data_IF_690399063641
#
_entry.id   IF_690399063641
#
_cell.length_a   1.000
_cell.length_b   1.000
_cell.length_c   1.000
_cell.angle_alpha   90.00
_cell.angle_beta   90.00
_cell.angle_gamma   90.00
#
_symmetry.space_group_name_H-M   'P 1'
#
loop_
_entity.id
_entity.type
_entity.pdbx_description
1 polymer ?
#
# COMPACT_ATOMS: atom_id res chain seq x y z
N UNK A 1 16.00 -27.89 41.81
CA UNK A 1 14.69 -27.06 40.68
C UNK A 1 14.30 -26.09 40.95
N UNK A 2 14.96 -25.27 39.92
CA UNK A 2 15.54 -23.64 40.22
C UNK A 2 13.91 -23.29 40.11
N UNK A 3 12.74 -22.64 40.55
CA UNK A 3 11.56 -22.06 40.57
C UNK A 3 12.19 -20.31 39.99
N UNK A 4 12.30 -20.06 38.53
CA UNK A 4 13.07 -19.31 38.07
C UNK A 4 12.05 -18.14 37.44
N UNK A 5 10.64 -18.55 38.16
CA UNK A 5 9.38 -17.62 37.27
C UNK A 5 8.80 -17.22 38.71
N UNK A 6 9.19 -15.45 38.87
CA UNK A 6 9.04 -14.72 39.46
C UNK A 6 9.35 -13.23 39.48
N UNK A 7 10.60 -13.35 38.71
CA UNK A 7 11.44 -11.47 38.98
C UNK A 7 11.44 -10.80 37.74
N UNK A 8 10.50 -11.01 36.43
CA UNK A 8 10.21 -10.47 35.36
C UNK A 8 8.85 -10.78 35.40
N UNK A 9 7.75 -10.91 35.95
CA UNK A 9 6.41 -10.35 35.91
C UNK A 9 5.44 -9.58 35.86
N UNK A 10 6.68 -8.38 36.14
CA UNK A 10 6.77 -6.69 36.11
C UNK A 10 7.20 -5.95 35.68
N UNK A 11 7.90 -6.55 34.19
CA UNK A 11 8.33 -6.10 33.20
C UNK A 11 7.63 -4.48 32.47
N UNK A 12 7.57 -3.53 32.67
CA UNK A 12 6.88 -2.47 32.52
C UNK A 12 6.02 -2.79 30.96
N UNK A 13 4.83 -2.88 30.64
CA UNK A 13 4.69 -3.10 29.22
C UNK A 13 4.70 -1.53 28.45
N UNK A 14 5.37 -1.23 27.74
CA UNK A 14 5.43 -0.17 27.18
C UNK A 14 4.28 -0.28 26.06
N UNK A 15 3.79 0.89 26.06
CA UNK A 15 2.62 1.02 25.12
C UNK A 15 3.49 1.99 24.26
N UNK A 16 3.19 1.88 22.84
CA UNK A 16 3.35 2.66 22.07
C UNK A 16 2.67 3.22 21.05
N UNK A 17 1.84 4.22 20.47
CA UNK A 17 1.06 4.73 19.99
C UNK A 17 1.55 5.95 18.80
N UNK A 18 0.81 5.16 17.54
CA UNK A 18 1.97 6.17 16.31
C UNK A 18 0.44 6.46 15.77
N UNK A 19 0.01 7.12 14.60
CA UNK A 19 -0.71 8.04 13.46
C UNK A 19 0.06 7.90 12.09
N UNK A 20 0.45 6.78 11.68
CA UNK A 20 1.06 6.90 10.36
C UNK A 20 0.37 7.19 9.51
N UNK A 21 -0.60 7.73 8.87
CA UNK A 21 -1.55 8.56 8.41
C UNK A 21 -1.26 10.36 8.56
N UNK A 22 -1.24 10.41 9.59
CA UNK A 22 -0.81 12.10 10.25
C UNK A 22 0.64 12.20 10.03
N UNK A 23 1.32 11.73 9.65
CA UNK A 23 3.32 11.34 9.47
C UNK A 23 2.91 11.49 7.84
N UNK A 24 2.08 10.65 7.20
CA UNK A 24 2.28 10.25 5.54
C UNK A 24 3.48 9.11 5.93
N UNK A 25 3.20 8.12 7.09
CA UNK A 25 4.46 6.94 7.06
C UNK A 25 3.91 6.30 6.40
N UNK A 26 5.49 5.62 5.45
CA UNK A 26 5.11 4.16 4.64
C UNK A 26 4.94 2.90 5.56
N UNK A 27 4.31 1.75 5.44
CA UNK A 27 4.76 0.59 6.44
C UNK A 27 6.42 0.61 6.57
N UNK A 28 6.93 0.73 5.51
CA UNK A 28 8.49 0.48 5.24
C UNK A 28 8.89 1.03 6.92
N UNK A 29 8.45 2.81 6.49
CA UNK A 29 9.19 3.57 7.78
C UNK A 29 8.24 3.38 8.62
N UNK A 30 7.61 2.97 8.91
CA UNK A 30 6.63 2.32 10.30
C UNK A 30 7.51 1.32 11.12
N UNK A 31 7.81 0.14 10.15
CA UNK A 31 8.65 -0.62 10.65
C UNK A 31 10.14 0.14 10.95
N UNK A 32 10.57 0.62 10.38
CA UNK A 32 12.02 1.39 10.51
C UNK A 32 12.14 1.87 11.37
N UNK A 33 10.96 3.06 12.31
CA UNK A 33 10.74 3.75 13.46
C UNK A 33 10.81 3.15 14.45
N UNK A 34 10.04 1.77 14.11
CA UNK A 34 9.49 0.91 15.37
C UNK A 34 10.82 0.12 15.63
N UNK A 35 11.47 -0.35 14.70
CA UNK A 35 13.39 -1.39 15.16
C UNK A 35 13.70 0.48 15.96
N UNK A 36 14.01 1.30 15.54
CA UNK A 36 14.39 2.40 16.14
C UNK A 36 14.29 2.62 17.59
N UNK A 37 12.89 2.54 18.18
CA UNK A 37 12.89 3.08 18.97
C UNK A 37 12.80 1.79 20.23
N UNK A 38 12.86 0.23 19.63
CA UNK A 38 12.49 -0.86 20.55
C UNK A 38 13.75 -1.67 20.56
N UNK A 39 14.46 -2.12 18.92
CA UNK A 39 15.25 -2.60 18.48
C UNK A 39 14.84 -3.75 17.28
N UNK A 40 14.18 -4.81 18.33
CA UNK A 40 13.91 -5.95 17.00
C UNK A 40 12.24 -5.47 17.42
N UNK A 41 11.72 -5.86 16.54
CA UNK A 41 10.06 -6.29 16.15
C UNK A 41 9.30 -7.05 16.93
N UNK A 42 10.13 -8.70 17.01
CA UNK A 42 10.12 -9.97 17.63
C UNK A 42 9.42 -9.44 18.78
N UNK A 43 9.45 -8.72 19.48
CA UNK A 43 8.44 -8.21 20.76
C UNK A 43 7.54 -7.64 20.44
N UNK A 44 7.04 -6.67 19.47
CA UNK A 44 6.09 -5.87 19.37
C UNK A 44 5.18 -6.91 18.86
N UNK A 45 3.93 -6.28 19.58
CA UNK A 45 2.53 -6.92 19.23
C UNK A 45 1.20 -5.68 18.97
N UNK A 46 0.72 -5.66 17.70
CA UNK A 46 -0.46 -4.64 17.30
C UNK A 46 -1.83 -5.05 18.48
N UNK A 47 -2.44 -4.23 19.52
CA UNK A 47 -3.22 -4.21 20.73
C UNK A 47 -4.37 -3.83 19.66
N UNK A 48 -4.53 -2.54 18.82
CA UNK A 48 -5.24 -1.27 18.64
C UNK A 48 -5.08 -0.89 16.97
N UNK A 49 -6.16 -0.86 16.40
CA UNK A 49 -6.08 0.12 15.48
C UNK A 49 -6.89 0.81 15.16
N UNK A 50 -7.18 1.90 14.66
CA UNK A 50 -8.24 2.39 13.80
C UNK A 50 -8.30 2.81 12.54
N UNK A 51 -9.64 2.35 12.12
CA UNK A 51 -10.05 1.71 10.48
C UNK A 51 -10.77 3.48 10.17
N UNK A 52 -10.39 4.36 9.57
CA UNK A 52 -10.63 5.75 8.94
C UNK A 52 -11.10 6.02 7.36
N UNK A 53 -12.21 6.76 7.20
CA UNK A 53 -12.29 7.24 6.02
C UNK A 53 -12.75 8.52 6.18
N UNK A 54 -12.36 9.14 5.63
CA UNK A 54 -12.82 10.87 5.23
C UNK A 54 -13.94 11.06 4.08
N UNK A 55 -14.67 11.84 4.23
CA UNK A 55 -16.12 12.02 2.97
C UNK A 55 -15.79 13.58 3.21
N UNK A 56 -15.21 14.08 1.92
CA UNK A 56 -15.40 14.99 1.56
C UNK A 56 -16.75 15.79 0.97
N UNK A 57 -17.82 16.94 1.25
CA UNK A 57 -18.59 17.87 0.63
C UNK A 57 -19.71 17.33 1.69
N UNK A 58 -19.28 16.52 2.68
CA UNK A 58 -20.90 16.06 3.46
C UNK A 58 -20.34 16.67 5.16
N UNK A 59 -21.52 17.20 5.74
CA UNK A 59 -21.72 16.77 7.07
C UNK A 59 -22.02 15.51 7.45
N UNK A 60 -21.61 15.51 9.06
CA UNK A 60 -22.12 14.32 9.60
C UNK A 60 -23.35 13.63 9.54
N UNK A 61 -24.38 14.98 9.92
CA UNK A 61 -25.71 14.44 9.71
C UNK A 61 -26.15 14.51 8.12
N UNK A 62 -25.76 14.74 7.22
CA UNK A 62 -26.07 14.05 6.29
C UNK A 62 -25.71 12.48 5.62
N UNK A 63 -24.32 12.66 6.65
CA UNK A 63 -23.59 10.89 6.55
C UNK A 63 -24.55 9.95 7.66
N UNK A 64 -25.03 10.66 8.60
CA UNK A 64 -25.79 9.57 9.80
C UNK A 64 -26.96 9.56 9.14
N UNK A 65 -27.95 10.26 8.49
CA UNK A 65 -28.68 10.06 7.87
C UNK A 65 -28.49 8.96 6.49
N UNK A 66 -27.69 8.88 5.65
CA UNK A 66 -27.28 7.98 4.73
C UNK A 66 -26.91 6.57 4.92
N UNK A 67 -26.11 6.65 6.04
CA UNK A 67 -25.30 5.40 6.60
C UNK A 67 -25.87 4.44 6.77
N UNK A 68 -25.71 2.88 5.83
CA UNK A 68 -26.38 1.81 6.67
C UNK A 68 -25.06 1.15 6.81
N UNK A 69 -25.19 0.94 8.70
CA UNK A 69 -24.32 -0.13 9.29
C UNK A 69 -25.40 -1.45 9.43
N UNK A 70 -24.21 -2.45 8.77
CA UNK A 70 -24.85 -3.57 9.06
C UNK A 70 -24.98 -4.12 10.63
N UNK A 71 -25.85 -5.19 10.41
CA UNK A 71 -25.91 -6.03 11.91
C UNK A 71 -26.18 -5.34 13.42
N UNK A 72 -26.28 -3.90 13.12
CA UNK A 72 -26.34 -2.55 14.20
C UNK A 72 -27.74 -2.86 14.85
N UNK A 73 -28.12 -3.10 15.94
CA UNK A 73 -28.97 -3.60 17.17
C UNK A 73 -29.91 -2.00 17.51
N UNK A 74 -28.44 -1.17 17.66
CA UNK A 74 -29.31 0.26 18.70
C UNK A 74 -28.88 0.90 17.84
N UNK A 75 -30.12 2.22 17.66
CA UNK A 75 -30.14 3.38 17.26
C UNK A 75 -28.66 3.83 17.41
N UNK A 76 -28.18 4.56 17.00
CA UNK A 76 -27.43 5.52 16.42
C UNK A 76 -27.38 7.12 17.70
N UNK A 77 -26.75 7.22 18.15
CA UNK A 77 -27.03 8.55 19.02
C UNK A 77 -26.28 9.62 19.04
N UNK A 78 -26.52 10.47 18.92
CA UNK A 78 -25.29 11.62 18.88
C UNK A 78 -25.02 12.10 20.36
N UNK A 79 -23.61 12.30 20.43
CA UNK A 79 -22.65 13.02 21.40
C UNK A 79 -23.42 14.07 22.09
N UNK A 80 -23.70 14.23 23.52
CA UNK A 80 -24.27 15.35 24.23
C UNK A 80 -23.13 16.38 24.13
N UNK A 81 -21.69 16.12 24.32
CA UNK A 81 -20.68 16.74 24.95
C UNK A 81 -20.06 17.19 23.46
N UNK A 82 -20.16 16.68 22.42
CA UNK A 82 -19.72 16.75 21.05
C UNK A 82 -20.48 16.53 20.00
N UNK A 83 -21.20 17.72 20.05
CA UNK A 83 -22.41 17.69 18.68
C UNK A 83 -21.65 17.92 17.57
N UNK A 84 -22.95 16.95 16.77
CA UNK A 84 -22.24 16.49 15.22
C UNK A 84 -21.29 15.36 15.24
N UNK A 85 -21.67 14.78 16.13
CA UNK A 85 -20.87 13.41 16.55
C UNK A 85 -21.78 12.17 16.59
N UNK A 86 -21.83 11.06 15.40
CA UNK A 86 -23.11 9.82 16.13
C UNK A 86 -22.18 8.96 16.34
N UNK A 87 -22.57 7.73 17.20
CA UNK A 87 -22.38 6.52 17.46
C UNK A 87 -23.20 5.42 17.29
N UNK A 88 -22.56 4.59 16.35
CA UNK A 88 -23.22 2.90 16.40
C UNK A 88 -22.64 2.38 17.18
N UNK A 89 -23.36 1.30 17.87
CA UNK A 89 -22.94 0.39 18.59
C UNK A 89 -22.45 0.85 19.91
N UNK A 90 -21.66 -0.12 20.66
CA UNK A 90 -21.17 0.07 22.00
C UNK A 90 -19.66 0.31 22.09
N UNK A 91 -19.15 1.27 22.66
CA UNK A 91 -17.53 1.78 23.26
C UNK A 91 -16.73 0.73 23.31
N UNK A 92 -16.86 -0.47 23.89
CA UNK A 92 -16.32 -1.29 24.03
C UNK A 92 -16.42 -2.42 23.25
N UNK A 93 -17.05 -2.68 21.95
CA UNK A 93 -17.36 -3.56 21.45
C UNK A 93 -16.89 -2.87 19.86
N UNK A 94 -18.15 -3.37 18.61
CA UNK A 94 -17.71 -2.95 17.55
C UNK A 94 -18.56 -1.63 17.24
N UNK A 95 -18.00 -0.18 17.29
CA UNK A 95 -18.74 1.00 17.21
C UNK A 95 -17.65 1.61 16.34
N UNK A 96 -18.86 1.84 15.68
CA UNK A 96 -18.49 3.06 14.25
C UNK A 96 -19.05 4.45 14.80
N UNK A 97 -17.81 5.55 14.53
CA UNK A 97 -18.25 7.10 15.15
C UNK A 97 -18.12 7.63 13.64
N UNK A 98 -18.87 8.53 13.54
CA UNK A 98 -19.11 9.40 12.16
C UNK A 98 -19.11 10.96 12.45
N UNK A 99 -18.37 11.94 12.80
CA UNK A 99 -17.89 12.90 12.84
C UNK A 99 -17.31 14.11 12.25
N UNK A 100 -17.75 15.39 12.51
CA UNK A 100 -16.88 16.82 12.10
C UNK A 100 -15.64 16.87 12.02
N UNK A 101 -14.88 15.78 11.11
CA UNK A 101 -13.42 16.27 11.25
C UNK A 101 -12.98 17.41 11.12
N UNK A 102 -13.55 18.49 9.91
CA UNK A 102 -13.33 19.26 9.96
C UNK A 102 -13.32 20.48 11.18
N UNK A 103 -13.80 20.23 11.74
CA UNK A 103 -14.14 21.05 13.18
C UNK A 103 -13.12 20.59 14.56
N UNK A 104 -13.43 19.30 14.20
CA UNK A 104 -12.16 18.92 15.21
C UNK A 104 -10.92 19.14 14.63
N UNK A 105 -10.60 19.46 13.65
CA UNK A 105 -9.33 19.92 13.43
C UNK A 105 -9.02 21.73 13.36
N UNK A 106 -9.85 21.93 13.54
CA UNK A 106 -10.10 23.67 13.78
C UNK A 106 -9.90 24.23 12.25
N UNK A 107 -10.33 23.44 11.56
CA UNK A 107 -10.28 24.02 9.93
C UNK A 107 -11.32 25.32 9.98
N UNK A 108 -11.06 26.11 8.71
CA UNK A 108 -11.78 27.39 7.95
C UNK A 108 -13.25 27.11 8.25
N UNK A 109 -14.09 27.50 8.29
CA UNK A 109 -15.72 27.20 8.33
C UNK A 109 -15.86 27.28 6.86
N UNK A 110 -17.03 26.54 6.81
CA UNK A 110 -17.33 26.10 5.22
C UNK A 110 -16.57 24.62 4.48
N UNK A 111 -15.29 24.28 5.31
CA UNK A 111 -14.90 23.02 4.52
C UNK A 111 -15.49 21.93 5.23
N UNK A 112 -16.30 21.38 4.44
CA UNK A 112 -17.06 19.61 4.86
C UNK A 112 -16.43 18.73 4.56
N UNK A 113 -15.83 18.07 6.01
CA UNK A 113 -15.46 17.32 5.91
C UNK A 113 -15.59 16.18 7.26
N UNK A 114 -16.61 15.02 7.04
CA UNK A 114 -16.83 14.12 8.27
C UNK A 114 -15.95 13.21 8.28
N UNK A 115 -15.14 11.86 9.23
CA UNK A 115 -15.06 10.93 9.13
C UNK A 115 -15.54 10.06 9.53
N UNK A 116 -15.60 8.85 9.05
CA UNK A 116 -16.11 7.73 9.74
C UNK A 116 -14.91 7.09 10.33
N UNK A 117 -14.66 6.66 11.65
CA UNK A 117 -13.91 5.53 12.78
C UNK A 117 -14.52 4.33 12.72
N UNK A 118 -13.59 3.49 12.89
CA UNK A 118 -13.70 2.03 13.89
C UNK A 118 -12.71 1.81 14.57
N UNK A 119 -12.39 1.64 15.79
CA UNK A 119 -11.55 1.01 16.64
C UNK A 119 -11.73 -0.37 16.28
N UNK A 120 -10.49 -1.42 15.97
CA UNK A 120 -10.41 -2.74 16.57
C UNK A 120 -9.54 -2.75 17.79
N UNK A 121 -9.84 -3.40 18.43
CA UNK A 121 -9.51 -3.93 20.27
C UNK A 121 -9.09 -5.40 19.89
N UNK A 122 -7.69 -6.03 20.32
CA UNK A 122 -7.56 -7.39 20.17
C UNK A 122 -7.15 -7.86 22.10
N UNK A 123 -7.83 -9.07 22.07
CA UNK A 123 -7.32 -9.57 23.46
C UNK A 123 -5.17 -9.80 23.09
N UNK A 124 -4.66 -9.91 24.36
CA UNK A 124 -3.74 -10.01 24.15
C UNK A 124 -3.11 -11.33 23.91
N UNK A 125 -3.52 -12.50 23.80
CA UNK A 125 -3.33 -13.70 23.59
C UNK A 125 -3.21 -14.01 21.98
N UNK A 126 -4.46 -13.12 20.92
CA UNK A 126 -4.51 -13.13 19.81
C UNK A 126 -4.32 -11.68 19.09
N UNK A 127 -2.77 -10.96 19.34
CA UNK A 127 -2.33 -10.33 19.28
C UNK A 127 -0.94 -10.78 18.20
N UNK A 128 -1.50 -10.03 17.14
CA UNK A 128 -0.23 -10.25 15.87
C UNK A 128 1.03 -9.47 15.56
N UNK A 129 2.29 -10.05 15.23
CA UNK A 129 3.48 -9.14 15.96
C UNK A 129 3.27 -7.85 14.07
N UNK A 130 3.41 -6.78 14.40
CA UNK A 130 3.68 -5.73 13.74
C UNK A 130 4.06 -6.34 12.42
N UNK A 131 4.76 -7.15 11.69
CA UNK A 131 4.86 -7.85 10.28
C UNK A 131 3.89 -8.84 10.01
N UNK A 132 2.96 -9.73 10.82
CA UNK A 132 2.21 -10.48 10.59
C UNK A 132 0.79 -9.76 10.65
N UNK A 133 0.80 -8.49 11.25
CA UNK A 133 -0.28 -7.44 10.72
C UNK A 133 -0.58 -6.97 9.79
N UNK A 134 0.87 -6.04 9.20
CA UNK A 134 0.77 -5.30 8.02
C UNK A 134 0.83 -6.17 6.97
N UNK A 135 0.82 -7.44 6.80
CA UNK A 135 1.34 -8.33 6.13
C UNK A 135 -0.51 -9.17 5.63
N UNK A 136 -1.33 -9.26 6.59
CA UNK A 136 -2.47 -9.80 6.97
C UNK A 136 -3.56 -8.87 6.28
N UNK A 137 -4.40 -10.15 5.66
CA UNK A 137 -5.93 -9.00 5.04
C UNK A 137 -6.56 -8.50 5.79
N UNK A 138 -7.09 -7.40 5.86
CA UNK A 138 -8.13 -6.82 6.57
C UNK A 138 -9.63 -7.67 6.48
N UNK A 139 -9.79 -8.59 6.50
CA UNK A 139 -10.95 -9.73 5.60
C UNK A 139 -12.57 -9.10 5.81
N UNK A 140 -12.80 -8.10 6.65
CA UNK A 140 -13.99 -6.95 7.87
C UNK A 140 -14.25 -6.04 7.78
N UNK A 141 -12.90 -5.25 7.39
CA UNK A 141 -13.31 -3.74 7.74
C UNK A 141 -14.14 -3.03 6.37
N UNK A 142 -14.97 -2.38 7.49
CA UNK A 142 -16.46 -1.36 6.94
C UNK A 142 -17.10 -2.83 6.10
N UNK A 143 -16.76 -3.81 5.89
CA UNK A 143 -17.39 -4.81 5.15
C UNK A 143 -19.35 -4.58 4.84
N UNK A 144 -19.89 -4.25 3.88
CA UNK A 144 -20.84 -4.21 3.60
C UNK A 144 -21.62 -2.69 4.32
N UNK A 145 -20.81 -1.78 4.63
CA UNK A 145 -20.97 -0.24 5.13
C UNK A 145 -21.47 0.36 3.74
N UNK A 146 -22.46 1.19 3.53
CA UNK A 146 -22.62 2.28 2.57
C UNK A 146 -22.99 3.11 3.06
N UNK A 147 -23.24 4.22 1.92
CA UNK A 147 -24.05 5.51 2.01
C UNK A 147 -25.12 5.33 1.14
N UNK A 148 -25.85 5.14 1.40
CA UNK A 148 -27.08 5.04 0.81
C UNK A 148 -27.59 6.55 -0.08
N UNK A 149 -27.67 6.11 -1.58
CA UNK A 149 -28.52 7.13 -2.35
C UNK A 149 -30.14 7.13 -2.13
N UNK A 150 -30.19 7.83 -1.00
CA UNK A 150 -31.91 7.72 -0.50
C UNK A 150 -32.91 8.49 -1.49
N UNK A 151 -32.31 9.23 -2.61
CA UNK A 151 -32.98 10.34 -3.39
C UNK A 151 -33.07 9.21 -4.65
N UNK A 152 -32.65 8.38 -4.75
CA UNK A 152 -33.02 7.55 -5.93
C UNK A 152 -34.31 6.26 -5.74
N UNK A 153 -34.96 6.68 -4.24
CA UNK A 153 -35.79 5.86 -3.72
C UNK A 153 -37.21 6.49 -4.08
N UNK A 154 -37.96 6.36 -4.64
CA UNK A 154 -39.87 7.05 -4.84
C UNK A 154 -39.89 7.44 -3.53
N UNK A 155 -40.19 8.45 -3.99
CA UNK A 155 -40.68 9.23 -2.54
C UNK A 155 -41.99 8.78 -2.08
N UNK A 156 -43.15 8.33 -3.24
CA UNK A 156 -44.43 7.58 -2.95
C UNK A 156 -44.31 6.40 -1.71
N UNK A 157 -43.12 6.22 -1.90
CA UNK A 157 -42.97 4.70 -0.88
C UNK A 157 -42.70 4.77 0.35
N UNK A 158 -43.53 3.64 1.25
CA UNK A 158 -43.62 3.93 2.59
C UNK A 158 -41.95 3.90 2.97
N UNK A 159 -41.15 3.43 2.52
CA UNK A 159 -39.75 3.24 2.82
C UNK A 159 -39.08 4.58 2.93
N UNK A 160 -39.36 5.15 1.81
CA UNK A 160 -38.86 6.74 1.91
C UNK A 160 -38.98 7.90 2.65
N UNK A 161 -40.28 7.81 2.92
CA UNK A 161 -41.33 8.38 3.78
C UNK A 161 -41.05 8.31 5.30
N UNK A 162 -40.53 7.01 5.93
CA UNK A 162 -40.08 6.85 6.95
C UNK A 162 -38.68 7.07 7.05
N UNK A 163 -38.01 6.82 5.95
CA UNK A 163 -36.44 7.03 6.53
C UNK A 163 -36.11 9.15 6.52
N UNK A 164 -37.27 9.27 5.98
CA UNK A 164 -37.25 11.06 5.79
C UNK A 164 -37.66 11.95 7.36
N UNK A 165 -38.68 10.69 7.75
CA UNK A 165 -38.93 11.34 8.71
C UNK A 165 -38.24 11.20 10.01
N UNK A 166 -37.34 9.87 10.16
CA UNK A 166 -36.19 9.56 11.09
C UNK A 166 -34.92 10.29 11.19
N UNK A 167 -34.09 10.77 11.82
CA UNK A 167 -32.73 11.33 12.07
C UNK A 167 -32.14 10.38 11.49
N UNK A 168 -31.72 9.39 11.42
CA UNK A 168 -31.04 7.94 10.43
C UNK A 168 -31.41 6.72 10.47
N UNK A 169 -30.88 6.81 8.72
CA UNK A 169 -31.17 5.63 8.70
C UNK A 169 -31.29 4.32 9.01
N UNK A 170 -30.50 3.94 9.88
CA UNK A 170 -30.23 2.91 10.68
C UNK A 170 -31.64 2.37 11.57
N UNK A 171 -32.01 4.48 12.49
CA UNK A 171 -33.04 4.32 13.09
C UNK A 171 -34.57 3.68 12.18
N UNK A 172 -34.93 4.01 10.96
CA UNK A 172 -35.59 4.16 10.25
C UNK A 172 -35.86 2.11 9.41
N UNK A 173 -34.95 2.13 9.77
CA UNK A 173 -34.50 0.58 9.37
C UNK A 173 -34.85 -0.53 10.29
N UNK A 174 -34.59 -0.06 12.26
CA UNK A 174 -35.15 -0.72 12.64
C UNK A 174 -36.85 -0.65 13.31
N UNK A 175 -37.40 0.46 12.53
CA UNK A 175 -39.02 0.31 12.61
C UNK A 175 -39.26 -0.09 11.61
N UNK A 176 -38.69 -0.84 10.50
CA UNK A 176 -39.27 -1.36 9.44
C UNK A 176 -39.55 -2.69 9.40
N UNK A 177 -40.44 -3.22 9.20
CA UNK A 177 -41.09 -4.27 8.92
C UNK A 177 -40.09 -5.23 8.66
N UNK A 178 -39.80 -6.53 8.13
CA UNK A 178 -38.66 -7.33 7.48
C UNK A 178 -39.24 -7.19 5.98
N UNK A 179 -40.05 -7.08 5.36
CA UNK A 179 -40.67 -7.10 4.56
C UNK A 179 -40.30 -6.10 3.72
N UNK A 180 -40.13 -4.75 4.57
CA UNK A 180 -39.84 -3.24 3.81
C UNK A 180 -37.93 -3.38 4.00
N UNK A 181 -37.51 -4.20 4.73
CA UNK A 181 -35.83 -3.86 5.33
C UNK A 181 -35.68 -5.24 3.70
N UNK A 182 -36.43 -5.82 3.09
CA UNK A 182 -35.72 -6.71 2.16
C UNK A 182 -36.02 -6.13 0.84
N UNK A 183 -37.55 -4.93 1.06
CA UNK A 183 -37.43 -4.00 -0.23
C UNK A 183 -36.37 -3.02 -0.26
N UNK A 184 -36.45 -2.63 0.52
CA UNK A 184 -35.30 -1.44 0.79
C UNK A 184 -33.77 -1.80 -0.14
N UNK A 185 -33.20 -3.48 0.74
CA UNK A 185 -31.83 -3.89 -0.27
C UNK A 185 -31.93 -4.03 -1.54
N UNK A 186 -33.48 -4.21 -2.28
CA UNK A 186 -33.52 -4.21 -3.52
C UNK A 186 -33.56 -2.67 -3.96
N UNK A 187 -34.14 -1.70 -3.54
CA UNK A 187 -34.18 -0.06 -4.51
C UNK A 187 -32.53 0.45 -4.82
N UNK A 188 -32.96 0.72 -5.80
CA UNK A 188 -31.91 1.53 -6.52
C UNK A 188 -30.75 1.65 -5.99
N UNK A 189 -31.02 2.97 -5.05
CA UNK A 189 -29.97 3.93 -3.99
C UNK A 189 -29.04 3.04 -2.93
N UNK A 190 -29.66 1.51 -2.50
CA UNK A 190 -29.22 0.56 -2.09
C UNK A 190 -28.41 -0.50 -2.78
N UNK A 191 -28.22 -0.35 -4.04
CA UNK A 191 -27.61 -1.41 -4.97
C UNK A 191 -26.25 -0.25 -5.57
N UNK A 192 -26.98 0.28 -5.81
CA UNK A 192 -26.19 1.56 -6.45
C UNK A 192 -25.90 2.62 -5.26
N UNK A 193 -25.00 2.61 -3.97
CA UNK A 193 -24.95 3.75 -2.98
C UNK A 193 -23.69 4.88 -3.73
N UNK A 194 -24.10 6.16 -3.07
CA UNK A 194 -23.35 7.32 -3.62
C UNK A 194 -22.23 7.11 -3.25
N UNK A 195 -21.79 6.48 -1.56
CA UNK A 195 -20.59 5.92 -1.47
C UNK A 195 -20.39 4.45 -0.58
N UNK A 196 -19.60 3.61 -1.49
CA UNK A 196 -19.06 2.23 -0.94
C UNK A 196 -18.46 2.71 -0.27
N UNK A 197 -18.10 2.68 1.64
CA UNK A 197 -17.11 3.03 2.62
C UNK A 197 -16.13 1.69 2.33
N UNK A 198 -16.61 0.40 2.21
CA UNK A 198 -15.72 -0.62 1.91
C UNK A 198 -14.78 -0.29 0.93
N UNK A 199 -14.61 -0.02 -0.10
CA UNK A 199 -14.29 0.07 -1.39
C UNK A 199 -13.70 1.23 -1.21
N UNK A 200 -14.08 2.13 -0.54
CA UNK A 200 -12.80 3.40 -0.61
C UNK A 200 -11.91 3.31 0.30
N UNK A 201 -12.40 2.40 1.33
CA UNK A 201 -11.13 2.56 2.50
C UNK A 201 -10.01 0.84 1.92
N UNK A 202 -10.41 0.37 1.34
CA UNK A 202 -9.42 -0.72 0.40
C UNK A 202 -9.27 -0.04 -0.37
N UNK A 203 -9.44 0.66 -1.15
CA UNK A 203 -8.61 1.40 -2.01
C UNK A 203 -6.86 2.46 -1.34
N UNK A 204 -7.71 2.71 -0.17
CA UNK A 204 -6.55 3.97 0.79
C UNK A 204 -5.56 3.03 1.20
N UNK A 205 -6.06 1.84 1.77
CA UNK A 205 -5.36 0.76 2.66
C UNK A 205 -4.20 0.13 1.16
N UNK A 206 -4.79 -0.46 -0.15
CA UNK A 206 -3.80 -0.96 -0.95
C UNK A 206 -2.99 0.46 -1.74
N UNK A 207 -3.20 1.32 -1.64
CA UNK A 207 -2.34 2.68 -1.82
C UNK A 207 -1.24 2.71 -0.59
N UNK A 208 -1.27 2.66 0.28
CA UNK A 208 -0.62 2.83 1.80
C UNK A 208 0.36 1.76 1.31
N UNK A 209 -0.35 0.22 1.66
CA UNK A 209 -0.10 -1.15 1.02
C UNK A 209 0.94 -1.10 -0.12
N UNK A 210 0.38 -0.87 -1.01
CA UNK A 210 1.41 -1.00 -2.35
C UNK A 210 2.77 -0.10 -2.39
N UNK A 211 3.15 0.99 -1.82
CA UNK A 211 4.30 1.26 -1.31
C UNK A 211 4.85 0.35 -0.73
N UNK A 212 4.52 -1.03 -0.36
CA UNK A 212 5.58 -1.91 0.12
C UNK A 212 5.19 -2.81 -0.64
N UNK A 213 4.44 -3.20 -1.91
CA UNK A 213 4.37 -4.51 -2.54
C UNK A 213 5.44 -3.88 -4.24
N UNK A 214 5.46 -2.59 -4.16
CA UNK A 214 6.61 -1.83 -5.03
C UNK A 214 7.84 -1.98 -4.88
N UNK A 215 7.83 -1.48 -3.27
CA UNK A 215 9.61 -1.90 -3.20
C UNK A 215 10.18 -3.22 -2.52
N UNK A 216 9.18 -4.25 -2.59
CA UNK A 216 9.25 -5.79 -2.56
C UNK A 216 9.19 -6.52 -3.94
N UNK A 217 8.49 -6.06 -4.85
CA UNK A 217 9.27 -6.31 -6.76
C UNK A 217 10.44 -5.43 -6.95
N UNK A 218 10.65 -4.14 -6.42
CA UNK A 218 11.96 -3.16 -6.40
C UNK A 218 13.25 -3.88 -5.62
N UNK A 219 13.10 -4.48 -4.71
CA UNK A 219 13.90 -5.02 -3.50
C UNK A 219 14.55 -6.74 -4.26
N UNK A 220 13.01 -7.51 -5.03
CA UNK A 220 13.63 -8.65 -5.67
C UNK A 220 14.44 -8.01 -6.89
N UNK A 221 13.78 -7.44 -7.73
CA UNK A 221 14.46 -6.91 -8.85
C UNK A 221 16.30 -6.02 -8.64
N UNK A 222 15.83 -5.77 -7.57
CA UNK A 222 17.41 -5.43 -6.79
C UNK A 222 18.33 -6.00 -6.60
N UNK A 223 17.96 -7.69 -5.77
CA UNK A 223 18.99 -8.46 -5.92
C UNK A 223 18.80 -9.27 -7.41
N UNK A 224 17.85 -9.16 -8.20
CA UNK A 224 18.05 -9.86 -9.36
C UNK A 224 19.14 -8.86 -10.74
N UNK A 225 18.95 -7.47 -9.84
CA UNK A 225 20.00 -6.60 -10.81
C UNK A 225 21.62 -7.05 -10.45
N UNK A 226 21.96 -6.97 -9.25
CA UNK A 226 22.93 -7.30 -8.71
C UNK A 226 23.36 -8.88 -9.52
N UNK A 227 22.56 -9.79 -9.47
CA UNK A 227 23.17 -10.74 -10.62
C UNK A 227 23.57 -10.09 -12.03
N UNK A 228 22.35 -9.47 -12.35
CA UNK A 228 22.55 -9.37 -13.56
C UNK A 228 23.90 -8.11 -14.37
N UNK A 229 23.66 -6.91 -13.02
CA UNK A 229 24.86 -6.87 -12.94
C UNK A 229 26.33 -7.42 -13.41
N UNK A 230 26.41 -8.23 -12.16
CA UNK A 230 27.71 -9.04 -11.89
C UNK A 230 28.05 -10.31 -13.34
N UNK A 231 26.56 -10.82 -13.59
CA UNK A 231 26.85 -11.03 -14.92
C UNK A 231 27.28 -10.40 -16.19
N UNK A 232 26.81 -9.33 -16.18
CA UNK A 232 27.23 -8.18 -17.46
C UNK A 232 28.49 -7.85 -17.27
N UNK A 233 29.02 -7.45 -16.19
CA UNK A 233 30.45 -7.73 -16.20
C UNK A 233 31.51 -8.99 -16.11
N UNK A 234 31.23 -10.24 -15.98
CA UNK A 234 31.39 -11.06 -16.72
C UNK A 234 31.80 -11.22 -18.05
N UNK A 235 30.04 -11.33 -18.98
CA UNK A 235 30.51 -11.16 -20.06
C UNK A 235 31.08 -9.90 -20.95
N UNK A 236 31.15 -9.06 -20.13
CA UNK A 236 32.20 -7.67 -20.41
C UNK A 236 33.84 -7.81 -20.47
N UNK A 237 34.14 -8.62 -19.40
CA UNK A 237 35.28 -9.30 -19.43
C UNK A 237 35.39 -10.09 -20.54
N UNK A 238 34.80 -11.06 -20.89
CA UNK A 238 34.66 -12.24 -21.75
C UNK A 238 35.22 -11.56 -23.48
N UNK A 239 33.98 -10.69 -23.74
CA UNK A 239 34.06 -10.02 -24.19
C UNK A 239 35.41 -8.92 -24.76
N UNK A 240 35.93 -8.48 -23.91
CA UNK A 240 37.08 -7.97 -23.70
C UNK A 240 38.25 -8.40 -24.30
N UNK A 241 38.80 -10.26 -23.62
CA UNK A 241 39.72 -10.82 -24.05
C UNK A 241 39.68 -11.24 -25.48
N UNK A 242 37.87 -11.46 -26.10
CA UNK A 242 37.86 -11.78 -27.37
C UNK A 242 38.45 -11.01 -28.06
N UNK A 243 37.88 -9.86 -28.03
CA UNK A 243 38.78 -8.77 -29.29
C UNK A 243 40.35 -8.60 -28.56
N UNK A 244 41.17 -8.45 -27.73
CA UNK A 244 42.03 -8.33 -27.49
C UNK A 244 42.59 -9.55 -28.67
N UNK A 245 42.04 -10.70 -28.32
CA UNK A 245 42.83 -11.87 -29.43
C UNK A 245 42.99 -11.45 -30.29
N UNK A 246 41.92 -10.99 -31.00
CA UNK A 246 41.40 -10.70 -32.65
C UNK A 246 42.28 -9.45 -33.10
N UNK A 247 42.96 -8.73 -32.37
CA UNK A 247 43.80 -7.38 -32.52
C UNK A 247 44.74 -7.83 -32.61
N UNK A 248 45.47 -8.86 -31.24
CA UNK A 248 46.65 -9.56 -31.75
C UNK A 248 47.22 -10.36 -32.21
N UNK A 249 45.97 -11.15 -33.04
CA UNK A 249 46.19 -11.75 -34.30
C UNK A 249 46.03 -11.02 -35.57
N UNK A 250 45.71 -10.19 -35.75
CA UNK A 250 45.72 -9.64 -37.01
C UNK A 250 46.96 -8.45 -37.06
N UNK A 251 47.47 -8.22 -35.69
CA UNK A 251 48.25 -7.39 -35.85
C UNK A 251 50.25 -8.19 -36.03
N UNK A 252 50.05 -9.68 -35.42
CA UNK A 252 50.75 -10.67 -36.01
C UNK A 252 50.78 -11.15 -37.46
N UNK A 253 49.67 -11.03 -37.85
CA UNK A 253 49.52 -11.88 -39.54
C UNK A 253 49.71 -10.15 -40.22
N UNK A 254 49.50 -8.87 -40.00
CA UNK A 254 50.39 -7.94 -40.39
C UNK A 254 52.03 -7.86 -40.34
N UNK A 255 52.58 -7.86 -39.24
CA UNK A 255 53.69 -8.53 -39.11
C UNK A 255 54.30 -9.14 -40.04
N UNK A 256 53.96 -10.76 -39.82
CA UNK A 256 54.28 -11.51 -40.53
C UNK A 256 54.43 -11.30 -42.58
N UNK A 257 53.35 -10.56 -43.05
CA UNK A 257 53.01 -10.15 -44.02
C UNK A 257 54.06 -8.85 -44.11
N UNK A 258 54.62 -7.80 -43.51
CA UNK A 258 55.38 -7.25 -43.89
C UNK A 258 57.12 -8.13 -43.72
N UNK A 259 57.46 -8.98 -43.06
CA UNK A 259 58.48 -9.49 -43.49
C UNK A 259 58.61 -10.39 -44.66
N UNK A 260 57.58 -10.84 -44.80
CA UNK A 260 57.69 -11.48 -46.06
C UNK A 260 58.12 -10.43 -47.51
N UNK A 261 57.20 -9.57 -47.70
CA UNK A 261 57.55 -8.67 -48.86
C UNK A 261 58.85 -7.72 -48.26
N UNK A 262 59.27 -7.67 -47.02
CA UNK A 262 60.84 -7.43 -46.78
C UNK A 262 61.99 -8.40 -47.32
N UNK A 263 61.35 -9.82 -46.59
CA UNK A 263 62.21 -10.44 -47.58
C UNK A 263 62.55 -10.32 -49.59
N UNK A 264 61.03 -10.58 -49.97
CA UNK A 264 60.66 -10.25 -51.67
C UNK A 264 61.36 -9.17 -52.14
N UNK A 265 61.67 -8.14 -51.36
CA UNK A 265 62.15 -6.90 -51.95
C UNK A 265 63.67 -7.33 -51.50
N UNK A 266 64.52 -7.77 -50.67
CA UNK A 266 65.93 -8.62 -50.71
C UNK A 266 66.40 -9.38 -51.67
N UNK A 267 65.03 -10.55 -51.99
CA UNK A 267 65.62 -11.22 -52.77
C UNK A 267 65.87 -10.54 -54.43
N UNK A 268 64.92 -9.56 -54.31
CA UNK A 268 65.06 -8.46 -55.98
C UNK A 268 66.29 -7.78 -56.00
N UNK A 269 66.59 -7.32 -55.15
CA UNK A 269 67.77 -6.31 -54.90
C UNK A 269 69.08 -7.27 -55.10
N UNK A 270 69.26 -8.34 -54.18
CA UNK A 270 70.33 -9.67 -54.67
C UNK A 270 70.41 -10.20 -55.91
N UNK A 271 69.62 -10.04 -56.42
CA UNK A 271 69.32 -10.72 -57.83
C UNK A 271 70.61 -10.10 -58.33
N UNK A 272 71.78 -11.27 -58.96
CA UNK A 272 72.77 -10.55 -59.69
C UNK A 272 71.88 -10.04 -60.94
N UNK A 273 72.51 -8.38 -60.86
CA UNK A 273 72.14 -7.56 -62.45
C UNK A 273 72.98 -8.07 -63.95
N UNK A 274 72.30 -8.89 -64.45
CA UNK A 274 72.84 -9.60 -65.66
C UNK A 274 72.89 -8.15 -66.53
N UNK A 275 74.14 -7.37 -66.74
CA UNK A 275 73.89 -6.38 -67.34
C UNK A 275 74.32 -6.56 -68.63
N UNK A 276 73.25 -6.71 -69.06
CA UNK A 276 72.98 -6.44 -70.48
C UNK A 276 73.38 -5.35 -71.99
N UNK A 277 74.77 -6.02 -71.98
CA UNK A 277 75.77 -4.69 -72.77
C UNK A 277 75.51 -5.11 -74.01
N UNK A 278 74.32 -3.79 -74.92
CA UNK A 278 73.99 -3.51 -75.96
C UNK A 278 75.07 -2.50 -76.03
N UNK A 279 76.20 -3.19 -77.07
CA UNK A 279 76.99 -2.61 -77.88
C UNK A 279 76.01 -2.06 -79.17
N UNK A 280 76.62 -0.47 -79.33
CA UNK A 280 75.89 -0.16 -80.65
C UNK A 280 76.96 0.67 -81.21
N UNK A 281 77.91 0.75 -82.81
CA UNK A 281 78.70 1.11 -83.10
C UNK A 281 78.41 2.63 -83.57
#
# INVERSE_FOLDING_TARGET
MFNGGSLFSHLPNTIIEINPSSQRLTPQQLKHLLRFIVGDLKGIKVGQWDEKIDLEGYTSEQVAKRLYVPNQRKQPFEDKDFPETYYYGVRNGNQVKVYNKAKQMKMKDGILLTRIERTNKVNPADRLSVDEFLNSEPADVFRGMKMIDIDMIDNRKRIKKLINKENTLVDAIQKMSDSDKHKLKRERGFKNPSVDIHMMFYSDLNDWLGSLRMLHVLAINEEGLWDMRDAIKEKSHHLHAIIENIVMKRMNDTIEQSRKTIHRINEYFNSPIELIHHYSN
#
